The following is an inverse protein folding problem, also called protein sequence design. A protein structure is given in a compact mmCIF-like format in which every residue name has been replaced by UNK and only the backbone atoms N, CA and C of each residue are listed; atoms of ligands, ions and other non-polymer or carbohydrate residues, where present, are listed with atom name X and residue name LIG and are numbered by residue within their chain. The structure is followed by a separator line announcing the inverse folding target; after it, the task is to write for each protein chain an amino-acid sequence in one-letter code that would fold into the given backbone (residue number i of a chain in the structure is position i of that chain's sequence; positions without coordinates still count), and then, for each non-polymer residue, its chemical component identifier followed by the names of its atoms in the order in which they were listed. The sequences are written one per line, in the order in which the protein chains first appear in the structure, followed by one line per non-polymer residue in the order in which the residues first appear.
data_IF_280092589324
#
_entry.id   IF_280092589324
#
_cell.length_a   1.000
_cell.length_b   1.000
_cell.length_c   1.000
_cell.angle_alpha   90.00
_cell.angle_beta   90.00
_cell.angle_gamma   90.00
#
_symmetry.space_group_name_H-M   'P 1'
#
loop_
_entity.id
_entity.type
_entity.pdbx_description
1 polymer ?
#
# COMPACT_ATOMS: atom_id res chain seq x y z
N UNK A 1 -5.30 -34.58 56.16
CA UNK A 1 -3.83 -34.79 56.39
C UNK A 1 -3.51 -34.75 54.88
N UNK A 2 -2.85 -34.34 53.81
CA UNK A 2 -1.54 -34.28 53.26
C UNK A 2 -2.09 -34.56 51.74
N UNK A 3 -1.51 -33.78 51.23
CA UNK A 3 -1.32 -32.90 49.12
C UNK A 3 -0.51 -34.20 48.68
N UNK A 4 -0.84 -35.01 47.29
CA UNK A 4 0.17 -34.50 46.40
C UNK A 4 -0.69 -34.64 44.88
N UNK A 5 -0.55 -34.01 43.94
CA UNK A 5 0.44 -33.65 42.75
C UNK A 5 0.19 -34.67 42.04
N UNK A 6 -0.66 -34.40 40.59
CA UNK A 6 -0.05 -33.96 38.95
C UNK A 6 0.38 -35.43 38.19
N UNK A 7 0.57 -35.59 37.11
CA UNK A 7 0.84 -34.83 35.96
C UNK A 7 0.02 -35.31 35.17
N UNK A 8 -0.84 -34.49 33.80
CA UNK A 8 -1.40 -35.33 32.52
C UNK A 8 -0.40 -34.71 31.54
N UNK A 9 0.29 -35.98 31.23
CA UNK A 9 1.20 -35.73 30.19
C UNK A 9 0.42 -35.29 28.43
N UNK A 10 0.77 -34.08 28.05
CA UNK A 10 0.88 -33.74 26.62
C UNK A 10 1.61 -34.61 25.87
N UNK A 11 0.99 -35.45 24.54
CA UNK A 11 1.59 -36.44 23.60
C UNK A 11 1.77 -35.29 22.37
N UNK A 12 3.14 -34.32 22.13
CA UNK A 12 3.31 -34.44 20.63
C UNK A 12 3.92 -35.14 19.98
N UNK A 13 3.56 -35.83 19.27
CA UNK A 13 3.43 -36.55 17.94
C UNK A 13 4.70 -35.48 16.86
N UNK A 14 5.24 -35.43 17.41
CA UNK A 14 6.99 -35.18 16.27
C UNK A 14 7.11 -36.07 14.92
N UNK A 15 6.70 -35.97 14.54
CA UNK A 15 6.93 -36.77 12.75
C UNK A 15 8.02 -36.78 12.64
N UNK A 16 9.29 -37.62 12.83
CA UNK A 16 10.61 -37.88 12.35
C UNK A 16 10.37 -37.76 10.76
N UNK A 17 10.69 -36.91 9.84
CA UNK A 17 11.40 -37.32 8.30
C UNK A 17 12.56 -38.32 8.71
N UNK A 18 12.57 -39.45 7.99
CA UNK A 18 13.10 -40.52 7.69
C UNK A 18 14.10 -39.95 6.59
N UNK A 19 14.90 -39.49 6.07
CA UNK A 19 15.62 -39.44 4.86
C UNK A 19 16.73 -40.60 5.15
N UNK A 20 16.43 -41.49 4.04
CA UNK A 20 17.13 -42.76 3.89
C UNK A 20 18.08 -41.74 3.16
N UNK A 21 19.82 -42.14 3.58
CA UNK A 21 20.42 -41.81 3.19
C UNK A 21 21.46 -42.73 1.98
N UNK A 22 21.74 -42.37 0.79
CA UNK A 22 22.60 -42.76 -0.13
C UNK A 22 24.10 -41.90 -0.60
N UNK A 23 25.08 -42.34 -1.22
CA UNK A 23 26.14 -41.30 -1.00
C UNK A 23 26.46 -40.89 -2.36
N UNK A 24 25.58 -38.91 -2.58
CA UNK A 24 25.85 -37.97 -3.12
C UNK A 24 27.77 -37.83 -3.17
N UNK A 25 27.90 -37.90 -4.34
CA UNK A 25 29.88 -37.65 -4.69
C UNK A 25 29.79 -35.99 -4.39
N UNK A 26 31.20 -35.87 -3.97
CA UNK A 26 31.64 -34.70 -3.86
C UNK A 26 31.62 -33.97 -5.19
N UNK A 27 31.38 -32.93 -5.10
CA UNK A 27 31.92 -31.90 -6.46
C UNK A 27 30.46 -31.49 -7.85
N UNK A 28 30.29 -29.90 -6.41
CA UNK A 28 29.48 -28.99 -6.90
C UNK A 28 28.97 -28.06 -5.79
N UNK A 29 29.61 -26.72 -5.83
CA UNK A 29 30.48 -25.32 -5.06
C UNK A 29 28.97 -25.24 -4.45
N UNK A 30 29.04 -24.91 -2.99
CA UNK A 30 28.49 -24.29 -2.15
C UNK A 30 27.47 -23.18 -2.50
N UNK A 31 26.53 -22.88 -3.25
CA UNK A 31 25.47 -21.82 -3.27
C UNK A 31 24.94 -21.73 -2.12
N UNK A 32 25.34 -20.55 -1.59
CA UNK A 32 24.81 -20.22 -0.48
C UNK A 32 23.39 -19.41 -0.82
N UNK A 33 22.50 -20.25 -0.36
CA UNK A 33 21.21 -19.83 -0.44
C UNK A 33 21.24 -18.28 0.90
N UNK A 34 21.21 -17.36 0.53
CA UNK A 34 20.60 -16.47 1.67
C UNK A 34 19.40 -16.47 2.11
N UNK A 35 19.38 -16.85 3.39
CA UNK A 35 18.16 -16.93 4.16
C UNK A 35 17.61 -15.20 3.76
N UNK A 36 16.84 -15.11 3.16
CA UNK A 36 15.85 -14.30 3.04
C UNK A 36 14.61 -14.51 4.43
N UNK A 37 15.19 -13.62 5.07
CA UNK A 37 14.20 -13.51 6.52
C UNK A 37 13.35 -12.78 5.89
N UNK A 38 12.45 -14.13 6.08
CA UNK A 38 10.82 -14.11 5.22
C UNK A 38 9.66 -12.85 6.76
N UNK A 39 10.71 -11.25 6.74
CA UNK A 39 10.24 -10.58 7.48
C UNK A 39 8.66 -10.01 7.38
N UNK A 40 7.50 -10.87 6.21
CA UNK A 40 6.44 -10.67 6.33
C UNK A 40 5.79 -10.87 7.56
N UNK A 41 6.12 -12.39 7.78
CA UNK A 41 5.59 -13.82 8.97
C UNK A 41 5.45 -12.66 10.16
N UNK A 42 4.17 -12.84 10.89
CA UNK A 42 3.59 -12.20 11.97
C UNK A 42 3.62 -13.82 12.96
N UNK A 43 4.28 -14.04 14.54
CA UNK A 43 4.29 -15.49 14.81
C UNK A 43 2.98 -14.39 15.76
N UNK A 44 2.01 -15.70 15.89
CA UNK A 44 0.54 -15.14 17.20
C UNK A 44 0.89 -16.31 17.81
N UNK A 45 1.23 -15.63 18.94
CA UNK A 45 1.14 -16.20 20.54
C UNK A 45 -0.23 -16.95 21.34
N UNK A 46 0.00 -17.63 22.16
CA UNK A 46 -1.34 -18.16 22.63
C UNK A 46 -2.50 -17.12 23.36
N UNK A 47 -2.21 -16.13 23.76
CA UNK A 47 -3.01 -14.61 24.33
C UNK A 47 -3.67 -14.09 22.79
N UNK A 48 -2.44 -13.30 22.10
CA UNK A 48 -3.64 -13.38 20.68
C UNK A 48 -4.01 -14.69 20.44
N UNK A 49 -3.84 -15.45 20.32
CA UNK A 49 -4.72 -16.51 19.45
C UNK A 49 -6.25 -16.46 20.14
N UNK A 50 -6.09 -17.10 21.43
CA UNK A 50 -7.41 -16.72 22.18
C UNK A 50 -8.40 -15.22 21.76
N UNK A 51 -7.48 -14.26 21.64
CA UNK A 51 -8.38 -12.96 21.60
C UNK A 51 -8.94 -13.07 19.95
N UNK A 52 -8.24 -13.46 18.85
CA UNK A 52 -8.32 -13.74 17.44
C UNK A 52 -9.74 -14.98 17.35
N UNK A 53 -9.67 -15.78 17.93
CA UNK A 53 -10.37 -16.85 18.07
C UNK A 53 -11.76 -16.98 18.80
N UNK A 54 -11.86 -15.52 19.68
CA UNK A 54 -13.41 -15.05 20.69
C UNK A 54 -13.93 -14.49 19.13
N UNK A 55 -13.27 -13.33 18.60
CA UNK A 55 -13.46 -12.32 17.76
C UNK A 55 -14.19 -13.23 16.62
N UNK A 56 -13.13 -13.63 16.01
CA UNK A 56 -14.15 -14.55 14.82
C UNK A 56 -15.31 -15.58 15.18
N UNK A 57 -15.21 -16.28 16.57
CA UNK A 57 -16.76 -16.81 17.16
C UNK A 57 -17.84 -16.16 17.29
N UNK A 58 -16.92 -14.79 17.28
CA UNK A 58 -18.72 -13.80 17.71
C UNK A 58 -19.02 -13.09 16.13
N UNK A 59 -18.18 -13.12 15.62
CA UNK A 59 -18.58 -12.51 14.27
C UNK A 59 -19.39 -14.15 13.26
N UNK A 60 -18.95 -15.39 13.75
CA UNK A 60 -19.12 -16.61 12.58
C UNK A 60 -20.54 -16.84 13.19
N UNK A 61 -20.34 -16.84 14.41
CA UNK A 61 -21.64 -17.60 15.46
C UNK A 61 -20.98 -19.03 15.66
N UNK A 62 -20.20 -19.54 15.12
CA UNK A 62 -19.15 -21.01 15.27
C UNK A 62 -17.32 -20.70 15.67
N UNK A 63 -17.01 -21.84 16.00
CA UNK A 63 -15.49 -21.91 15.84
C UNK A 63 -14.91 -22.04 14.36
N UNK A 64 -14.05 -20.88 14.19
CA UNK A 64 -13.33 -21.21 13.06
C UNK A 64 -11.70 -21.69 13.02
N UNK A 65 -11.22 -22.03 12.34
CA UNK A 65 -9.63 -22.76 12.60
C UNK A 65 -8.81 -21.60 11.42
N UNK A 66 -8.10 -21.33 12.54
CA UNK A 66 -7.06 -19.52 12.44
C UNK A 66 -5.55 -20.15 11.88
N UNK A 67 -4.93 -19.89 10.87
CA UNK A 67 -3.67 -19.89 10.91
C UNK A 67 -2.74 -19.83 11.72
N UNK A 68 -1.85 -20.40 12.01
CA UNK A 68 -0.33 -20.07 13.43
C UNK A 68 0.47 -18.77 13.04
N UNK A 69 0.18 -18.82 11.69
CA UNK A 69 0.62 -17.41 11.54
C UNK A 69 0.00 -16.22 10.83
N UNK A 70 0.37 -14.92 11.06
CA UNK A 70 -0.27 -13.83 10.07
C UNK A 70 0.82 -13.16 9.27
N UNK A 71 0.34 -12.67 8.70
CA UNK A 71 1.10 -11.46 7.25
C UNK A 71 0.91 -9.99 7.73
N UNK A 72 2.16 -9.57 7.87
CA UNK A 72 2.05 -7.71 8.05
C UNK A 72 1.33 -7.59 6.56
N UNK A 73 0.75 -6.30 7.28
CA UNK A 73 -0.02 -5.37 5.88
C UNK A 73 1.03 -4.47 5.23
N UNK A 74 1.42 -4.75 4.15
CA UNK A 74 2.40 -4.04 3.47
C UNK A 74 2.51 -2.20 4.12
N UNK A 75 1.25 -1.99 3.89
CA UNK A 75 0.66 -0.20 4.11
C UNK A 75 0.24 0.06 5.68
N UNK A 76 0.66 -0.67 6.67
CA UNK A 76 0.12 -0.32 7.94
C UNK A 76 1.53 -0.97 8.97
N UNK A 77 1.70 0.50 9.70
CA UNK A 77 3.08 0.45 10.11
C UNK A 77 3.24 -0.69 11.34
N UNK A 78 2.09 -1.24 11.76
CA UNK A 78 1.60 -1.99 12.54
C UNK A 78 0.79 -3.04 12.46
N UNK A 79 0.48 -2.65 11.30
CA UNK A 79 -0.99 -3.77 10.96
C UNK A 79 -0.17 -5.23 10.96
N UNK A 80 -1.17 -6.06 11.16
CA UNK A 80 -1.20 -7.46 10.82
C UNK A 80 -2.55 -8.39 10.25
N UNK A 81 -2.80 -9.23 9.66
CA UNK A 81 -3.71 -10.29 9.07
C UNK A 81 -3.75 -11.41 9.13
N UNK A 82 -4.09 -12.32 9.77
CA UNK A 82 -4.63 -13.65 10.05
C UNK A 82 -5.57 -14.10 9.30
N UNK A 83 -5.35 -15.21 8.78
CA UNK A 83 -6.49 -16.03 7.72
C UNK A 83 -7.05 -16.99 8.24
N UNK A 84 -8.37 -17.58 8.34
CA UNK A 84 -8.55 -18.92 8.71
C UNK A 84 -8.01 -19.91 7.62
N UNK A 85 -8.16 -21.47 8.24
CA UNK A 85 -6.92 -22.05 7.22
C UNK A 85 -8.15 -22.64 5.99
N UNK A 86 -9.26 -22.07 5.61
CA UNK A 86 -10.18 -22.89 4.51
C UNK A 86 -9.87 -21.30 3.58
N UNK A 87 -9.07 -20.24 4.34
CA UNK A 87 -9.05 -19.06 3.01
C UNK A 87 -10.16 -18.11 3.03
N UNK A 88 -11.29 -18.17 3.99
CA UNK A 88 -12.70 -17.76 3.92
C UNK A 88 -12.76 -16.57 4.71
N UNK A 89 -12.13 -16.50 5.84
CA UNK A 89 -12.23 -15.57 7.02
C UNK A 89 -10.75 -14.85 7.24
N UNK A 90 -10.56 -13.60 7.50
CA UNK A 90 -9.76 -13.25 8.23
C UNK A 90 -9.80 -12.07 9.38
N UNK A 91 -8.55 -11.55 10.15
CA UNK A 91 -8.83 -11.05 11.32
C UNK A 91 -7.70 -10.06 10.77
N UNK A 92 -7.67 -8.93 11.07
CA UNK A 92 -7.09 -8.12 10.93
C UNK A 92 -6.52 -7.01 12.40
N UNK A 93 -5.52 -6.90 13.13
CA UNK A 93 -4.91 -7.24 14.18
C UNK A 93 -3.03 -5.87 14.13
N UNK A 94 -3.20 -5.43 15.52
CA UNK A 94 -2.01 -4.67 15.50
C UNK A 94 -1.17 -5.44 16.21
N UNK A 95 0.42 -5.51 15.65
CA UNK A 95 1.02 -6.81 15.83
C UNK A 95 1.61 -5.89 17.52
N UNK A 96 1.58 -4.55 17.82
CA UNK A 96 2.90 -4.04 19.08
C UNK A 96 1.28 -4.37 20.08
N UNK A 97 0.23 -4.25 19.57
CA UNK A 97 -1.16 -4.24 20.72
C UNK A 97 -2.07 -4.97 20.87
N UNK A 98 -2.00 -6.40 20.13
CA UNK A 98 -3.20 -7.33 19.60
C UNK A 98 -4.21 -6.85 19.42
N UNK A 99 -4.91 -5.33 19.01
CA UNK A 99 -5.88 -4.73 19.28
C UNK A 99 -6.62 -5.23 17.97
N UNK A 100 -7.73 -5.96 17.96
CA UNK A 100 -8.54 -6.16 16.71
C UNK A 100 -9.23 -4.90 16.20
N UNK A 101 -9.01 -4.64 14.44
CA UNK A 101 -10.29 -3.75 13.94
C UNK A 101 -11.05 -3.92 13.57
N UNK A 102 -10.71 -5.24 12.59
CA UNK A 102 -11.73 -5.64 11.21
C UNK A 102 -11.47 -7.15 11.08
N UNK A 103 -12.59 -7.46 10.99
CA UNK A 103 -12.91 -8.93 10.56
C UNK A 103 -13.41 -8.61 9.04
N UNK A 104 -13.01 -9.66 8.41
CA UNK A 104 -12.78 -10.26 6.80
C UNK A 104 -13.53 -11.44 6.45
N UNK A 105 -14.57 -11.71 5.45
CA UNK A 105 -15.22 -12.29 5.14
C UNK A 105 -15.16 -12.61 3.11
N UNK A 106 -14.76 -13.76 2.56
CA UNK A 106 -15.03 -13.84 1.45
C UNK A 106 -16.81 -14.51 1.66
N UNK A 107 -17.08 -13.43 0.48
CA UNK A 107 -18.47 -13.60 0.03
C UNK A 107 -18.97 -13.39 -1.54
N UNK A 108 -19.91 -14.17 -1.97
CA UNK A 108 -20.34 -13.61 -3.64
C UNK A 108 -21.09 -12.79 -3.60
N UNK A 109 -20.83 -11.90 -4.80
CA UNK A 109 -20.87 -10.54 -5.56
C UNK A 109 -22.58 -10.57 -5.32
N UNK A 110 -23.02 -11.52 -5.13
CA UNK A 110 -24.66 -11.43 -4.88
C UNK A 110 -25.66 -11.02 -3.52
N UNK A 111 -24.28 -11.43 -2.49
CA UNK A 111 -24.71 -10.63 -1.47
C UNK A 111 -24.89 -8.98 -1.69
N UNK A 112 -23.99 -9.28 -2.37
CA UNK A 112 -24.58 -7.19 -2.79
C UNK A 112 -25.45 -6.54 -3.66
N UNK A 113 -26.21 -5.46 -3.09
CA UNK A 113 -27.54 -5.33 -4.10
C UNK A 113 -27.02 -4.76 -5.21
N UNK A 114 -28.03 -5.10 -6.15
CA UNK A 114 -28.07 -4.42 -8.00
C UNK A 114 -27.72 -3.00 -7.63
N UNK A 115 -28.15 -2.03 -7.05
CA UNK A 115 -28.46 -0.86 -6.66
C UNK A 115 -26.94 -0.44 -6.41
N UNK A 116 -26.09 -1.27 -5.40
CA UNK A 116 -25.03 -0.95 -4.39
C UNK A 116 -23.85 -1.36 -6.26
N UNK A 117 -24.20 -2.12 -6.46
CA UNK A 117 -23.35 -2.74 -7.80
C UNK A 117 -23.42 -1.50 -8.75
N UNK A 118 -24.31 -1.13 -9.06
CA UNK A 118 -24.71 -0.51 -9.88
C UNK A 118 -24.03 1.33 -9.82
N UNK A 119 -24.01 2.02 -8.49
CA UNK A 119 -22.89 2.91 -8.17
C UNK A 119 -21.77 2.76 -8.19
N UNK A 120 -21.17 1.14 -7.76
CA UNK A 120 -19.92 1.03 -7.87
C UNK A 120 -19.48 1.63 -9.16
N UNK A 121 -20.30 0.52 -10.09
CA UNK A 121 -20.05 0.96 -11.35
C UNK A 121 -20.31 2.67 -11.89
N UNK A 122 -20.70 3.36 -12.08
CA UNK A 122 -21.61 4.80 -12.39
C UNK A 122 -20.25 5.66 -11.93
N UNK A 123 -19.53 5.00 -10.31
CA UNK A 123 -17.96 5.60 -10.21
C UNK A 123 -16.68 5.09 -11.24
N UNK A 124 -16.67 4.09 -11.59
CA UNK A 124 -15.53 3.40 -12.35
C UNK A 124 -16.08 4.26 -13.88
N UNK A 125 -16.92 3.87 -14.25
CA UNK A 125 -17.03 4.52 -15.53
C UNK A 125 -16.86 5.79 -15.43
N UNK A 126 -17.41 6.99 -14.43
CA UNK A 126 -17.31 8.19 -14.29
C UNK A 126 -15.44 8.50 -14.15
N UNK A 127 -14.77 7.62 -13.55
CA UNK A 127 -13.34 7.82 -13.63
C UNK A 127 -12.88 7.36 -14.93
N UNK A 128 -12.95 6.43 -16.02
CA UNK A 128 -12.64 6.05 -17.29
C UNK A 128 -13.69 5.60 -17.41
N UNK A 129 -13.91 6.18 -18.87
CA UNK A 129 -15.19 4.94 -19.48
C UNK A 129 -14.79 4.10 -20.73
N UNK A 130 -13.96 4.22 -21.02
CA UNK A 130 -13.22 3.29 -21.99
C UNK A 130 -12.95 2.29 -21.95
N UNK A 131 -13.44 1.46 -20.44
CA UNK A 131 -12.70 0.17 -19.76
C UNK A 131 -14.30 -0.49 -19.39
N UNK A 132 -13.80 -2.13 -19.81
CA UNK A 132 -14.86 -2.75 -19.16
C UNK A 132 -15.19 -3.32 -18.23
N UNK A 133 -16.00 -2.94 -17.46
CA UNK A 133 -15.97 -3.44 -15.69
C UNK A 133 -17.04 -4.41 -15.83
N UNK A 134 -16.05 -5.61 -15.08
CA UNK A 134 -16.83 -7.16 -14.53
C UNK A 134 -16.30 -7.19 -13.59
N UNK A 135 -17.39 -7.13 -12.22
CA UNK A 135 -16.61 -7.81 -10.67
C UNK A 135 -16.66 -8.74 -11.10
N UNK A 136 -15.80 -9.55 -10.20
CA UNK A 136 -15.79 -11.02 -9.36
C UNK A 136 -16.83 -11.22 -9.09
N UNK A 137 -16.95 -12.83 -9.01
CA UNK A 137 -17.57 -13.62 -8.52
C UNK A 137 -17.54 -13.58 -6.63
N UNK A 138 -16.12 -13.38 -6.45
CA UNK A 138 -16.08 -12.91 -4.96
C UNK A 138 -15.89 -11.58 -4.44
N UNK A 139 -16.00 -11.27 -3.29
CA UNK A 139 -15.99 -10.30 -2.43
C UNK A 139 -15.54 -9.96 -1.39
N UNK A 140 -14.74 -9.40 -0.87
CA UNK A 140 -14.45 -8.57 0.55
C UNK A 140 -15.01 -8.44 1.41
N UNK A 141 -16.00 -9.02 2.22
CA UNK A 141 -16.96 -8.41 3.05
C UNK A 141 -16.03 -7.56 3.98
N UNK A 142 -16.12 -6.72 4.68
CA UNK A 142 -15.68 -5.94 5.46
C UNK A 142 -16.34 -6.13 7.26
N UNK A 143 -16.21 -6.12 8.18
CA UNK A 143 -16.66 -5.83 9.48
C UNK A 143 -15.91 -4.89 10.26
N UNK A 144 -16.00 -3.74 10.95
CA UNK A 144 -15.26 -3.09 11.83
C UNK A 144 -15.75 -4.12 13.29
N UNK A 145 -14.58 -4.34 14.28
CA UNK A 145 -14.49 -4.61 15.49
C UNK A 145 -13.92 -3.61 16.18
N UNK A 146 -14.59 -3.32 17.64
CA UNK A 146 -13.84 -2.63 18.37
C UNK A 146 -13.12 -3.57 19.39
N UNK A 147 -11.91 -3.79 18.90
CA UNK A 147 -11.00 -4.20 19.63
C UNK A 147 -10.56 -4.03 21.20
N UNK A 148 -10.98 -3.14 21.40
CA UNK A 148 -10.94 -2.80 22.87
C UNK A 148 -12.20 -2.81 24.19
N UNK A 149 -13.56 -2.97 23.59
CA UNK A 149 -14.73 -3.30 23.74
C UNK A 149 -15.01 -4.77 23.72
N UNK A 150 -14.24 -5.32 22.78
CA UNK A 150 -14.06 -7.34 22.30
C UNK A 150 -15.91 -6.80 21.52
N UNK A 151 -16.23 -6.18 20.69
CA UNK A 151 -17.36 -6.10 20.13
C UNK A 151 -17.21 -5.76 18.50
N UNK A 152 -18.25 -6.67 17.68
CA UNK A 152 -18.31 -6.35 16.93
C UNK A 152 -18.88 -4.83 16.46
N UNK A 153 -18.21 -4.24 15.66
CA UNK A 153 -18.79 -2.58 15.04
C UNK A 153 -19.75 -2.82 13.90
N UNK A 154 -20.75 -1.45 14.19
CA UNK A 154 -21.43 -1.35 12.64
C UNK A 154 -20.91 -1.25 12.06
N UNK A 155 -19.81 -0.88 11.02
CA UNK A 155 -19.32 -0.14 9.91
C UNK A 155 -19.13 -2.07 8.88
N UNK A 156 -19.80 -1.66 7.77
CA UNK A 156 -19.67 -2.47 6.91
C UNK A 156 -18.98 -1.41 5.72
N UNK A 157 -17.79 -2.52 4.88
CA UNK A 157 -17.27 -2.31 3.79
C UNK A 157 -17.19 -3.14 2.86
N UNK A 158 -17.31 -3.50 1.34
CA UNK A 158 -16.85 -4.40 0.67
C UNK A 158 -15.80 -3.71 -0.30
N UNK A 159 -14.60 -4.65 -0.33
CA UNK A 159 -13.68 -4.77 -1.68
C UNK A 159 -13.77 -5.61 -2.62
N UNK A 160 -14.42 -4.88 -3.48
CA UNK A 160 -15.49 -5.16 -4.84
C UNK A 160 -14.00 -5.33 -6.39
N UNK A 161 -13.39 -6.62 -6.66
CA UNK A 161 -12.34 -6.88 -7.00
C UNK A 161 -13.00 -6.88 -8.99
N UNK A 162 -12.11 -6.86 -9.75
CA UNK A 162 -11.97 -7.76 -11.27
C UNK A 162 -11.07 -7.30 -11.86
N UNK A 163 -11.04 -7.71 -13.29
CA UNK A 163 -9.41 -7.81 -13.73
C UNK A 163 -8.36 -7.06 -13.50
N UNK A 164 -9.19 -6.20 -13.87
CA UNK A 164 -8.10 -4.91 -13.80
C UNK A 164 -8.49 -3.62 -12.72
N UNK A 165 -9.34 -3.88 -11.91
CA UNK A 165 -9.91 -3.06 -11.06
C UNK A 165 -10.02 -3.34 -9.36
N UNK A 166 -9.62 -2.76 -8.23
CA UNK A 166 -10.32 -2.86 -6.82
C UNK A 166 -10.55 -1.40 -6.30
N UNK A 167 -12.37 -1.46 -5.91
CA UNK A 167 -12.93 -0.88 -5.21
C UNK A 167 -13.22 -1.19 -3.67
N UNK A 168 -13.12 0.07 -3.13
CA UNK A 168 -13.58 -0.33 -1.46
C UNK A 168 -14.77 0.63 -1.71
N UNK A 169 -16.32 -0.10 -1.60
CA UNK A 169 -17.56 0.29 -1.10
C UNK A 169 -17.72 0.47 0.46
N UNK A 170 -18.30 1.74 0.47
CA UNK A 170 -18.45 1.78 2.45
C UNK A 170 -20.11 1.62 2.25
N UNK A 171 -20.71 0.76 3.07
CA UNK A 171 -21.79 1.09 3.19
C UNK A 171 -22.72 1.34 4.13
N UNK A 172 -22.07 0.90 5.31
CA UNK A 172 -22.34 2.02 6.83
C UNK A 172 -21.85 3.02 7.17
N UNK A 173 -22.31 4.54 8.11
CA UNK A 173 -21.23 5.31 8.08
C UNK A 173 -19.76 4.40 9.26
N UNK A 174 -18.75 5.06 8.81
CA UNK A 174 -17.45 5.40 9.50
C UNK A 174 -17.48 6.32 9.95
N UNK A 175 -15.97 6.55 11.11
CA UNK A 175 -15.28 7.85 11.52
C UNK A 175 -15.00 8.88 10.02
N UNK A 176 -14.64 8.08 9.18
CA UNK A 176 -13.85 8.63 8.12
C UNK A 176 -14.69 8.75 7.06
N UNK A 177 -15.38 8.07 6.38
CA UNK A 177 -16.23 7.93 5.21
C UNK A 177 -17.80 7.87 5.52
N UNK A 178 -18.85 8.95 4.75
CA UNK A 178 -20.32 8.98 4.81
C UNK A 178 -21.02 7.50 4.42
N UNK A 179 -21.71 7.18 4.72
CA UNK A 179 -22.82 5.33 4.38
C UNK A 179 -23.16 6.06 2.54
N UNK A 180 -22.81 4.72 2.31
CA UNK A 180 -22.91 4.48 0.58
C UNK A 180 -21.58 5.23 0.00
N UNK A 181 -20.27 5.24 0.45
CA UNK A 181 -19.88 6.09 -0.22
C UNK A 181 -18.76 5.47 -0.98
N UNK A 182 -18.13 5.10 -2.44
CA UNK A 182 -17.07 4.90 -3.11
C UNK A 182 -15.99 5.92 -2.48
N UNK A 183 -15.00 5.45 -1.93
CA UNK A 183 -14.16 6.14 -1.17
C UNK A 183 -12.94 5.82 -1.99
N UNK A 184 -11.95 4.83 -2.55
CA UNK A 184 -11.38 4.65 -2.92
C UNK A 184 -11.45 3.40 -4.32
N UNK A 185 -11.01 3.75 -5.39
CA UNK A 185 -10.67 2.84 -6.39
C UNK A 185 -9.38 2.83 -6.72
N UNK A 186 -8.73 1.88 -7.53
CA UNK A 186 -7.65 1.65 -8.19
C UNK A 186 -7.86 1.01 -9.31
N UNK A 187 -8.01 1.83 -10.96
CA UNK A 187 -7.66 1.06 -12.16
C UNK A 187 -6.59 0.73 -12.91
N UNK A 188 -6.33 -0.21 -12.78
CA UNK A 188 -4.71 -0.55 -13.41
C UNK A 188 -5.23 -0.60 -15.17
N UNK A 189 -3.91 0.04 -15.86
CA UNK A 189 -3.68 -0.18 -16.87
C UNK A 189 -2.71 -0.94 -17.73
N UNK A 190 -2.55 -1.56 -18.81
CA UNK A 190 -1.48 -1.93 -19.63
C UNK A 190 -0.94 -0.54 -20.46
N UNK A 191 0.15 -0.57 -20.94
CA UNK A 191 0.75 0.86 -21.65
C UNK A 191 -0.25 1.19 -23.21
N UNK A 192 -0.85 -0.35 -23.33
CA UNK A 192 -1.23 -0.09 -24.84
C UNK A 192 -2.83 1.01 -24.12
N UNK A 193 -2.91 0.83 -23.63
CA UNK A 193 -4.49 1.21 -22.57
C UNK A 193 -4.77 2.95 -22.64
N UNK A 194 -3.06 3.44 -22.38
CA UNK A 194 -3.14 4.67 -21.51
C UNK A 194 -3.34 5.60 -23.03
N UNK A 195 -3.63 6.50 -22.45
CA UNK A 195 -4.07 7.94 -23.93
C UNK A 195 -2.95 8.45 -23.98
N UNK A 196 -2.75 8.63 -25.47
CA UNK A 196 -1.19 8.53 -25.62
C UNK A 196 -0.81 10.13 -25.41
N UNK A 197 -1.55 10.95 -25.39
CA UNK A 197 -1.26 12.62 -24.81
C UNK A 197 -0.58 12.73 -23.13
N UNK A 198 -1.24 11.49 -22.82
CA UNK A 198 -0.92 11.43 -21.07
C UNK A 198 0.56 10.56 -21.13
N UNK A 199 0.83 9.52 -22.00
CA UNK A 199 2.23 9.02 -21.78
C UNK A 199 3.07 9.85 -23.04
N UNK A 200 3.19 10.68 -23.49
CA UNK A 200 3.73 11.79 -24.27
C UNK A 200 3.92 12.66 -23.42
N UNK A 201 3.33 13.05 -22.68
CA UNK A 201 3.71 14.09 -21.77
C UNK A 201 4.50 13.56 -20.13
N UNK A 202 3.74 11.53 -20.15
CA UNK A 202 4.98 11.26 -18.68
C UNK A 202 6.62 11.06 -19.70
N UNK A 203 6.25 10.41 -20.83
CA UNK A 203 7.94 10.33 -21.23
C UNK A 203 8.46 11.36 -21.81
N UNK A 204 8.42 12.65 -22.18
CA UNK A 204 9.07 14.16 -22.15
C UNK A 204 9.45 14.56 -20.41
N UNK A 205 8.24 14.37 -19.56
CA UNK A 205 8.82 14.97 -18.83
C UNK A 205 9.58 13.85 -17.64
N UNK A 206 10.03 12.71 -18.09
CA UNK A 206 11.31 11.45 -17.45
C UNK A 206 12.20 11.82 -18.11
N UNK A 207 12.14 12.37 -19.55
CA UNK A 207 13.30 12.36 -20.08
C UNK A 207 13.89 14.04 -19.53
N UNK A 208 13.23 14.37 -19.49
CA UNK A 208 13.94 15.94 -19.13
C UNK A 208 14.15 16.29 -17.38
N UNK A 209 13.78 15.57 -16.58
CA UNK A 209 14.53 15.48 -15.43
C UNK A 209 15.66 14.15 -15.44
N UNK A 210 15.08 13.32 -15.74
CA UNK A 210 16.19 11.98 -15.30
C UNK A 210 16.99 12.00 -16.35
N UNK A 211 16.75 11.93 -17.60
CA UNK A 211 17.21 11.68 -19.05
C UNK A 211 17.30 10.19 -19.35
N UNK A 212 15.74 9.65 -18.83
CA UNK A 212 15.76 8.54 -18.65
C UNK A 212 14.42 8.23 -19.67
N UNK A 213 14.42 7.16 -20.43
CA UNK A 213 13.86 6.85 -21.52
C UNK A 213 12.74 6.07 -20.76
N UNK A 214 11.16 6.42 -20.09
CA UNK A 214 10.40 5.99 -19.25
C UNK A 214 9.99 4.45 -20.07
N UNK A 215 9.74 3.63 -19.83
CA UNK A 215 9.18 2.24 -20.46
C UNK A 215 8.36 1.84 -18.98
N UNK A 216 7.01 2.14 -19.15
CA UNK A 216 5.98 1.85 -18.67
C UNK A 216 5.54 0.37 -18.10
N UNK A 217 6.30 0.04 -17.19
CA UNK A 217 6.01 -1.63 -16.77
C UNK A 217 4.37 -1.43 -16.03
N UNK A 218 4.20 -0.55 -15.02
CA UNK A 218 2.83 -0.23 -14.48
C UNK A 218 2.13 0.90 -14.85
N UNK A 219 1.17 1.16 -14.82
CA UNK A 219 -0.01 1.97 -14.38
C UNK A 219 -0.95 2.03 -14.07
N UNK A 220 -1.66 3.18 -13.38
CA UNK A 220 -3.17 2.83 -12.31
C UNK A 220 -3.63 4.51 -12.20
N UNK A 221 -5.12 4.44 -12.07
CA UNK A 221 -5.93 5.60 -11.99
C UNK A 221 -5.85 5.43 -10.67
N UNK A 222 -5.94 6.01 -9.45
CA UNK A 222 -6.43 6.41 -7.99
C UNK A 222 -7.13 7.22 -7.88
N UNK A 223 -8.29 7.60 -7.79
CA UNK A 223 -9.45 8.81 -8.03
C UNK A 223 -9.01 9.80 -8.99
N UNK A 224 -8.25 10.73 -8.61
CA UNK A 224 -7.74 11.76 -9.86
C UNK A 224 -6.18 11.67 -10.14
N UNK A 225 -5.28 10.75 -9.84
CA UNK A 225 -3.89 10.78 -9.60
C UNK A 225 -3.81 9.37 -10.16
N UNK A 226 -3.21 9.47 -11.53
CA UNK A 226 -2.56 8.79 -12.36
C UNK A 226 -0.93 8.29 -11.79
N UNK A 227 -0.62 7.52 -11.76
CA UNK A 227 0.60 7.00 -11.45
C UNK A 227 1.27 5.86 -12.81
N UNK A 228 2.51 6.12 -12.91
CA UNK A 228 3.19 5.64 -14.30
C UNK A 228 4.41 5.08 -13.30
N UNK A 229 4.89 4.00 -13.61
CA UNK A 229 6.31 3.38 -13.28
C UNK A 229 7.04 2.91 -14.61
N UNK A 230 8.47 2.93 -14.19
CA UNK A 230 9.16 1.74 -14.88
C UNK A 230 9.90 1.27 -13.47
N UNK A 231 11.33 0.29 -13.81
CA UNK A 231 12.03 -0.26 -13.00
C UNK A 231 12.37 0.92 -12.33
N UNK A 232 13.02 1.83 -12.43
CA UNK A 232 13.65 3.13 -12.05
C UNK A 232 13.14 4.38 -11.48
N UNK A 233 12.04 4.68 -11.86
CA UNK A 233 11.25 5.39 -11.52
C UNK A 233 9.67 5.23 -11.35
N UNK A 234 9.16 6.41 -10.73
CA UNK A 234 7.59 6.85 -10.47
C UNK A 234 6.88 8.20 -11.28
N UNK A 235 5.91 8.18 -11.36
CA UNK A 235 5.79 9.50 -11.89
C UNK A 235 4.21 9.38 -10.90
N UNK A 236 3.53 10.55 -10.86
CA UNK A 236 2.24 10.66 -11.04
C UNK A 236 1.56 12.41 -11.39
N UNK A 237 0.38 11.89 -12.14
CA UNK A 237 -0.23 12.80 -12.93
C UNK A 237 -1.67 13.45 -12.19
N UNK A 238 -2.19 14.40 -12.58
CA UNK A 238 -3.34 15.11 -11.86
C UNK A 238 -3.67 15.82 -13.02
N UNK A 239 -5.28 15.39 -13.58
CA UNK A 239 -5.34 16.47 -14.74
C UNK A 239 -4.90 16.73 -15.79
N UNK A 240 -3.71 15.75 -16.75
CA UNK A 240 -3.01 15.97 -17.53
C UNK A 240 -1.87 16.34 -17.40
N UNK A 241 -1.55 16.96 -16.17
CA UNK A 241 -0.24 17.74 -15.77
C UNK A 241 0.29 17.00 -14.33
N UNK A 242 1.93 17.22 -14.73
CA UNK A 242 2.89 16.31 -13.76
C UNK A 242 2.68 17.21 -12.22
N UNK A 243 2.62 16.10 -11.43
CA UNK A 243 2.64 16.58 -10.20
C UNK A 243 3.56 16.06 -9.54
N UNK A 244 4.25 14.53 -9.47
CA UNK A 244 5.48 14.32 -8.52
C UNK A 244 6.02 13.41 -9.58
N UNK A 245 7.77 13.55 -9.54
CA UNK A 245 8.82 12.67 -10.47
C UNK A 245 9.55 12.07 -8.99
N UNK A 246 9.74 10.40 -9.28
CA UNK A 246 10.58 9.91 -7.95
C UNK A 246 11.34 8.92 -9.23
N UNK A 247 12.35 8.91 -8.42
CA UNK A 247 13.86 8.04 -8.92
C UNK A 247 14.11 6.98 -8.07
N UNK A 248 13.70 5.63 -7.90
CA UNK A 248 13.60 4.57 -7.04
C UNK A 248 14.91 4.42 -6.20
N UNK A 249 15.69 4.38 -7.28
CA UNK A 249 17.47 3.97 -6.70
C UNK A 249 18.06 5.18 -6.72
N UNK A 250 17.92 6.47 -6.79
CA UNK A 250 18.86 7.53 -6.10
C UNK A 250 18.18 7.44 -4.35
N UNK A 251 19.75 7.67 -3.98
CA UNK A 251 19.80 8.18 -2.67
C UNK A 251 20.18 9.43 -1.93
N UNK A 252 18.84 10.45 -1.69
CA UNK A 252 18.98 11.69 -1.07
C UNK A 252 19.76 11.76 -0.03
N UNK A 253 20.05 13.02 -0.56
CA UNK A 253 21.01 13.53 0.66
C UNK A 253 20.20 13.56 1.94
N UNK A 254 20.97 13.54 3.24
CA UNK A 254 20.24 13.31 4.61
C UNK A 254 20.60 14.60 5.43
N UNK A 255 21.35 15.61 5.16
CA UNK A 255 21.94 16.74 5.69
C UNK A 255 22.00 18.11 4.57
N UNK A 256 21.73 19.28 4.54
CA UNK A 256 22.19 20.23 3.85
C UNK A 256 23.99 20.56 3.93
N UNK A 257 24.70 19.69 4.16
CA UNK A 257 25.86 20.38 5.36
C UNK A 257 26.36 20.26 3.11
N UNK A 258 26.37 20.08 2.36
CA UNK A 258 26.81 19.77 0.85
C UNK A 258 25.92 19.98 -0.08
N UNK A 259 24.84 20.82 -0.09
CA UNK A 259 23.67 21.33 -0.86
C UNK A 259 23.21 22.15 -0.32
N UNK A 260 23.72 23.21 -0.53
CA UNK A 260 23.04 24.59 0.00
C UNK A 260 21.41 24.64 -0.65
N UNK A 261 20.49 25.75 -0.10
CA UNK A 261 19.71 26.19 -0.70
C UNK A 261 19.67 26.85 -1.60
N UNK A 262 20.07 27.61 -2.29
CA UNK A 262 21.10 28.50 -3.69
C UNK A 262 21.51 27.08 -4.46
N UNK A 263 21.72 25.92 -4.08
CA UNK A 263 22.00 25.13 -4.97
C UNK A 263 20.70 24.24 -5.79
N UNK A 264 20.01 24.02 -4.64
CA UNK A 264 18.53 23.44 -4.44
C UNK A 264 18.31 24.10 -5.86
N UNK A 265 17.94 25.62 -5.27
CA UNK A 265 17.61 26.64 -6.31
C UNK A 265 17.64 26.63 -7.64
N UNK A 266 19.26 26.12 -7.85
CA UNK A 266 19.65 26.80 -9.24
C UNK A 266 19.28 25.15 -10.05
N UNK A 267 19.50 23.86 -9.03
CA UNK A 267 19.35 22.89 -10.25
C UNK A 267 17.91 22.31 -10.47
N UNK A 268 16.80 23.29 -9.75
CA UNK A 268 14.88 22.96 -9.45
C UNK A 268 14.72 24.18 -10.88
N UNK A 269 15.01 25.29 -10.83
CA UNK A 269 14.77 26.46 -11.45
C UNK A 269 13.93 25.84 -13.05
N UNK A 270 15.13 25.34 -13.83
CA UNK A 270 14.45 25.15 -15.10
C UNK A 270 13.30 24.39 -15.21
N UNK A 271 13.57 23.30 -14.34
CA UNK A 271 12.85 22.03 -14.46
C UNK A 271 11.16 22.68 -13.61
N UNK A 272 11.24 23.33 -12.70
CA UNK A 272 10.00 24.07 -11.88
C UNK A 272 9.12 24.85 -13.28
N UNK A 273 10.03 25.97 -14.32
CA UNK A 273 9.69 26.37 -15.15
C UNK A 273 8.99 25.24 -16.56
N UNK A 274 9.55 24.55 -16.72
CA UNK A 274 9.25 23.55 -17.96
C UNK A 274 8.09 22.47 -17.64
N UNK A 275 8.21 21.79 -16.20
CA UNK A 275 7.17 21.03 -16.06
C UNK A 275 5.89 21.54 -15.35
N UNK A 276 5.79 22.43 -14.35
CA UNK A 276 4.83 23.17 -13.82
C UNK A 276 4.66 24.52 -13.95
N UNK A 277 5.42 25.56 -15.00
CA UNK A 277 4.91 26.50 -15.46
C UNK A 277 5.38 27.56 -14.20
N UNK A 278 5.93 27.04 -13.62
CA UNK A 278 6.16 27.98 -12.25
C UNK A 278 7.53 28.84 -12.20
N UNK A 279 7.69 29.66 -11.94
CA UNK A 279 8.76 30.75 -11.60
C UNK A 279 9.17 30.55 -10.17
N UNK A 280 10.28 30.52 -10.13
CA UNK A 280 10.89 30.25 -8.75
C UNK A 280 11.65 30.72 -8.32
N UNK A 281 11.99 32.23 -9.15
CA UNK A 281 13.22 33.04 -8.89
C UNK A 281 12.86 33.75 -7.35
N UNK A 282 11.70 34.04 -7.23
CA UNK A 282 11.48 35.05 -5.89
C UNK A 282 10.89 34.12 -4.64
N UNK A 283 11.23 32.57 -5.07
CA UNK A 283 10.86 31.80 -3.74
C UNK A 283 11.62 31.77 -2.82
N UNK A 284 11.41 31.96 -1.35
CA UNK A 284 12.30 31.28 -0.49
C UNK A 284 12.04 29.53 -0.41
N UNK A 285 13.50 29.25 -0.30
CA UNK A 285 13.97 27.93 -0.29
C UNK A 285 14.83 27.14 1.24
N UNK A 286 13.66 26.57 1.85
CA UNK A 286 14.47 25.94 3.36
C UNK A 286 14.75 24.15 3.22
N UNK A 287 15.77 24.03 3.76
CA UNK A 287 16.22 22.81 4.39
C UNK A 287 14.65 22.27 5.15
N UNK A 288 14.48 21.21 5.22
CA UNK A 288 13.56 20.21 6.23
C UNK A 288 14.41 19.92 6.85
N UNK A 289 14.38 19.48 8.06
CA UNK A 289 15.41 18.33 8.30
C UNK A 289 14.75 17.48 8.89
N UNK A 290 13.43 17.21 9.45
CA UNK A 290 12.48 16.27 9.53
C UNK A 290 12.22 15.38 8.06
N UNK A 291 11.66 16.11 6.74
CA UNK A 291 11.88 14.65 5.42
C UNK A 291 13.45 14.76 5.08
N UNK A 292 14.03 15.60 5.34
CA UNK A 292 15.44 15.38 4.36
C UNK A 292 14.79 15.95 3.07
N UNK A 293 14.86 16.78 2.79
CA UNK A 293 14.74 17.91 1.80
C UNK A 293 14.55 19.21 1.82
N UNK A 294 14.36 20.06 0.19
CA UNK A 294 13.95 21.26 0.39
C UNK A 294 12.86 21.84 -0.29
N UNK A 295 12.12 22.67 0.59
CA UNK A 295 10.72 23.17 -0.29
C UNK A 295 11.28 24.46 -0.13
N UNK A 296 10.58 24.97 -1.32
CA UNK A 296 9.94 26.25 -1.99
C UNK A 296 8.79 26.98 -1.54
N UNK A 297 8.98 27.87 -0.95
CA UNK A 297 7.94 28.37 -0.10
C UNK A 297 7.64 29.84 -0.55
N UNK A 298 6.18 29.97 -1.16
CA UNK A 298 5.27 30.96 -1.15
C UNK A 298 3.96 31.44 -0.57
N UNK A 299 3.90 32.47 -0.10
CA UNK A 299 2.92 33.19 0.50
C UNK A 299 2.25 32.33 2.39
N UNK A 300 3.94 31.66 2.94
CA UNK A 300 4.53 30.78 4.07
C UNK A 300 3.74 29.66 3.68
N UNK A 301 3.33 29.19 2.66
CA UNK A 301 3.33 27.46 2.00
C UNK A 301 4.25 27.22 1.25
N UNK A 302 4.39 25.85 1.50
CA UNK A 302 5.21 24.99 0.12
C UNK A 302 4.53 24.90 -0.79
N UNK A 303 5.17 25.06 -2.19
CA UNK A 303 4.77 24.68 -3.39
C UNK A 303 5.51 23.98 -4.26
N UNK A 304 6.65 23.91 -4.00
CA UNK A 304 7.53 23.16 -4.38
C UNK A 304 8.29 21.71 -3.44
N UNK A 305 8.86 20.88 -3.57
CA UNK A 305 9.66 20.21 -2.88
C UNK A 305 10.49 19.37 -3.43
N UNK A 306 11.93 19.33 -3.28
CA UNK A 306 12.62 18.52 -4.02
C UNK A 306 13.95 17.93 -3.20
N UNK A 307 14.09 16.66 -3.44
CA UNK A 307 15.31 15.98 -2.86
C UNK A 307 16.32 15.95 -3.80
N UNK A 308 17.69 16.23 -3.77
CA UNK A 308 18.91 15.79 -4.54
C UNK A 308 19.84 14.91 -4.02
N UNK A 309 20.30 14.01 -4.64
CA UNK A 309 21.29 13.23 -4.46
C UNK A 309 23.11 14.11 -4.52
N UNK A 310 23.77 13.07 -3.63
CA UNK A 310 24.91 14.37 -3.26
C UNK A 310 25.86 15.06 -4.86
N UNK A 311 25.64 14.25 -6.14
CA UNK A 311 25.64 15.17 -6.93
C UNK A 311 24.78 16.37 -7.68
N UNK A 312 23.90 16.59 -7.21
CA UNK A 312 22.81 17.81 -7.11
C UNK A 312 21.64 16.94 -8.16
N UNK A 313 21.70 16.10 -8.46
CA UNK A 313 20.50 15.42 -9.32
C UNK A 313 19.37 15.51 -8.34
N UNK A 314 18.42 15.33 -9.23
CA UNK A 314 16.91 15.10 -8.64
C UNK A 314 16.74 13.78 -8.52
N UNK A 315 16.20 13.35 -6.74
CA UNK A 315 15.94 12.38 -6.75
C UNK A 315 14.36 12.50 -6.41
N UNK A 316 13.95 13.52 -6.33
CA UNK A 316 12.15 13.50 -6.24
C UNK A 316 12.36 15.29 -7.05
N UNK A 317 10.93 15.79 -7.61
CA UNK A 317 10.38 16.85 -7.38
C UNK A 317 9.00 16.89 -7.08
N UNK A 318 8.23 17.56 -6.58
CA UNK A 318 6.99 17.41 -6.31
C UNK A 318 6.45 18.53 -6.05
N UNK A 319 5.20 19.18 -6.57
CA UNK A 319 4.39 20.72 -6.73
C UNK A 319 2.85 19.86 -6.18
N UNK A 320 2.28 21.32 -6.33
CA UNK A 320 1.19 21.40 -5.99
C UNK A 320 0.76 20.89 -4.48
N UNK A 321 -0.79 20.80 -4.19
CA UNK A 321 -1.23 20.55 -2.82
C UNK A 321 -0.19 19.30 -2.47
N UNK A 322 0.44 18.21 -3.16
CA UNK A 322 1.51 17.35 -2.48
C UNK A 322 3.00 17.87 -1.59
N UNK A 323 3.13 19.31 -2.44
CA UNK A 323 4.29 19.45 -1.58
C UNK A 323 3.57 19.82 -0.30
N UNK A 324 2.69 19.81 0.35
CA UNK A 324 2.28 20.54 1.67
C UNK A 324 2.83 19.67 3.09
N UNK A 325 2.22 18.34 2.07
CA UNK A 325 2.92 16.82 3.27
C UNK A 325 3.90 16.31 2.92
N UNK A 326 4.87 16.47 3.97
CA UNK A 326 5.69 15.12 4.07
C UNK A 326 5.60 13.88 4.58
N UNK A 327 5.53 13.21 2.44
CA UNK A 327 4.60 12.03 2.37
C UNK A 327 3.16 11.46 2.67
#
# INVERSE_FOLDING_TARGET
MNIKKAILASMIVAGMLVTVAGPIPAGAAAAQEKKQTDNKKVQIDQKLAAKLQKAIKQYAGKEIKLKSVGEKIESSHDGAKVESVDGKYAICFNVGSGRIWQIEEKVTIDKISKEDQAKVLKVLKGAYANKTYVFDKEVIMQRGYDGDKEKLGVSLSYKLTGKDFEVYFFKDNTAKMPKDAVSAFTINFTKEELDPKLLETAIGAIKTVFNHDLEVTSSNLSRFTWTLEDKDISLEMEEGKVTNVFHKTRKAVTTNKGITEKDAKEAVAPLAKELFNMDIADLEVKWDSTFKNYYFIKDKQPVLRVALDANKNIVFLTSGVRALSGF
#
